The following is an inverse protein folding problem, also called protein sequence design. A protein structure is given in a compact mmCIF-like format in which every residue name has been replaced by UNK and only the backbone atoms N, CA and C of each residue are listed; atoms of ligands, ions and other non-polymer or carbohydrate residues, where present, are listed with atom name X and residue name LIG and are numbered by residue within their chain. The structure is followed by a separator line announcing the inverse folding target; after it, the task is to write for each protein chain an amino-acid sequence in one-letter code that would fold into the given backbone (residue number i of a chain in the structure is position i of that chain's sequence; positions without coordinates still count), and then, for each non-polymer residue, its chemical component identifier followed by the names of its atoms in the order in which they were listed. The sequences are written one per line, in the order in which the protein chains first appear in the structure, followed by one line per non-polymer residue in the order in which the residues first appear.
data_IF_066514271743
#
_entry.id   IF_066514271743
#
_cell.length_a   1.000
_cell.length_b   1.000
_cell.length_c   1.000
_cell.angle_alpha   90.00
_cell.angle_beta   90.00
_cell.angle_gamma   90.00
#
_symmetry.space_group_name_H-M   'P 1'
#
loop_
_entity.id
_entity.type
_entity.pdbx_description
1 polymer ?
#
# COMPACT_ATOMS: atom_id res chain seq x y z
N UNK A 1 19.35 16.64 12.06
CA UNK A 1 20.04 16.48 13.06
C UNK A 1 19.89 14.94 13.94
N UNK A 2 20.15 13.65 13.39
CA UNK A 2 20.82 12.49 13.11
C UNK A 2 22.19 11.85 13.32
N UNK A 3 22.76 12.82 13.56
CA UNK A 3 24.23 12.29 12.91
C UNK A 3 24.86 11.85 14.55
N UNK A 4 24.61 10.76 15.15
CA UNK A 4 25.59 10.67 16.20
C UNK A 4 25.13 8.95 16.20
N UNK A 5 26.61 8.37 16.03
CA UNK A 5 26.60 6.66 16.11
C UNK A 5 26.21 5.83 15.24
N UNK A 6 26.97 5.10 14.66
CA UNK A 6 26.32 3.55 13.94
C UNK A 6 25.68 3.28 14.60
N UNK A 7 24.46 3.13 13.94
CA UNK A 7 23.23 2.05 14.86
C UNK A 7 23.03 1.45 14.45
N UNK A 8 23.85 0.17 15.33
CA UNK A 8 23.94 -0.90 15.02
C UNK A 8 22.28 -1.88 15.49
N UNK A 9 20.89 -1.36 14.73
CA UNK A 9 19.90 -1.57 14.91
C UNK A 9 19.63 -3.07 13.81
N UNK A 10 18.47 -4.14 14.67
CA UNK A 10 17.79 -4.55 13.66
C UNK A 10 16.67 -3.46 12.56
N UNK A 11 16.42 -3.61 11.29
CA UNK A 11 15.02 -2.75 10.74
C UNK A 11 13.99 -3.73 10.57
N UNK A 12 13.02 -3.76 11.16
CA UNK A 12 11.46 -4.04 10.89
C UNK A 12 10.90 -3.23 9.96
N UNK A 13 10.38 -3.33 9.27
CA UNK A 13 9.36 -2.77 7.92
C UNK A 13 8.09 -4.01 8.08
N UNK A 14 7.17 -3.41 8.73
CA UNK A 14 5.63 -4.08 8.69
C UNK A 14 5.32 -2.74 7.43
N UNK A 15 4.55 -3.39 6.23
CA UNK A 15 3.41 -2.73 5.80
C UNK A 15 1.76 -3.54 5.55
N UNK A 16 0.63 -2.60 5.95
CA UNK A 16 -0.31 -3.44 6.06
C UNK A 16 -0.92 -2.83 4.23
N UNK A 17 -1.73 -3.98 3.95
CA UNK A 17 -2.34 -3.70 2.18
C UNK A 17 -3.64 -3.18 2.72
N UNK A 18 -3.50 -1.61 1.67
CA UNK A 18 -5.07 -1.25 2.08
C UNK A 18 -5.29 -0.68 3.21
N UNK A 19 -4.02 -0.28 3.56
CA UNK A 19 -4.25 0.69 5.06
C UNK A 19 -4.45 2.09 4.90
N UNK A 20 -5.61 2.59 5.18
CA UNK A 20 -6.34 3.95 5.12
C UNK A 20 -5.40 4.68 6.53
N UNK A 21 -4.73 6.17 5.99
CA UNK A 21 -4.43 7.18 7.34
C UNK A 21 -5.84 7.43 8.04
N UNK A 22 -7.19 7.60 7.75
CA UNK A 22 -7.81 8.08 8.16
C UNK A 22 -9.08 7.18 8.72
N UNK A 23 -8.44 5.81 8.67
CA UNK A 23 -8.94 4.80 9.59
C UNK A 23 -7.88 4.73 10.66
N UNK A 24 -6.63 5.43 11.37
CA UNK A 24 -6.05 5.61 12.24
C UNK A 24 -6.04 6.44 13.85
N UNK A 25 -6.76 5.55 14.86
CA UNK A 25 -6.85 7.17 15.77
C UNK A 25 -6.04 7.94 16.24
N UNK A 26 -4.73 7.55 15.86
CA UNK A 26 -3.44 8.29 16.26
C UNK A 26 -3.42 9.33 15.06
N UNK A 27 -4.12 9.42 14.13
CA UNK A 27 -4.41 10.45 12.60
C UNK A 27 -6.02 10.79 12.79
N UNK A 28 -6.86 10.61 13.84
CA UNK A 28 -7.68 11.37 14.21
C UNK A 28 -9.23 10.59 13.73
N UNK A 29 -8.97 9.29 13.36
CA UNK A 29 -10.15 8.33 13.66
C UNK A 29 -11.07 8.08 14.63
N UNK A 30 -12.29 8.34 14.42
CA UNK A 30 -13.16 8.56 15.96
C UNK A 30 -13.23 7.30 16.41
N UNK A 31 -12.70 6.26 15.80
CA UNK A 31 -12.74 4.67 16.86
C UNK A 31 -11.65 4.25 16.82
N UNK A 32 -11.64 3.90 18.30
CA UNK A 32 -10.00 3.51 18.59
C UNK A 32 -10.12 2.04 18.19
N UNK A 33 -9.93 1.70 17.28
CA UNK A 33 -9.31 -0.01 16.85
C UNK A 33 -8.15 0.12 16.80
N UNK A 34 -7.30 1.06 16.81
CA UNK A 34 -5.75 1.05 16.45
C UNK A 34 -4.76 1.24 17.57
N UNK A 35 -4.86 0.79 18.55
CA UNK A 35 -4.39 0.98 20.14
C UNK A 35 -2.85 0.59 20.01
N UNK A 36 -2.16 -0.10 19.67
CA UNK A 36 -1.12 -0.75 18.89
C UNK A 36 -0.58 0.34 18.35
N UNK A 37 -0.79 0.93 17.44
CA UNK A 37 -0.27 1.45 16.30
C UNK A 37 -0.23 2.82 16.87
N UNK A 38 -0.93 3.27 17.65
CA UNK A 38 -1.20 4.86 18.65
C UNK A 38 -0.40 4.17 19.27
N UNK A 39 0.00 3.53 20.09
CA UNK A 39 1.08 3.11 20.97
C UNK A 39 2.64 3.73 20.54
N UNK A 40 2.57 2.83 19.55
CA UNK A 40 4.01 2.90 18.61
C UNK A 40 4.38 4.31 17.91
N UNK A 41 3.22 5.38 17.40
CA UNK A 41 3.07 6.89 17.13
C UNK A 41 3.95 7.62 18.31
N UNK A 42 2.76 7.19 19.59
CA UNK A 42 3.32 8.03 20.69
C UNK A 42 4.75 7.78 21.54
N UNK A 43 5.46 6.33 21.10
CA UNK A 43 6.50 6.32 21.28
C UNK A 43 7.92 6.22 20.35
N UNK A 44 7.19 7.00 19.28
CA UNK A 44 7.94 7.07 18.17
C UNK A 44 7.43 8.48 17.49
N UNK A 45 7.83 8.13 16.33
CA UNK A 45 7.22 9.81 15.00
C UNK A 45 6.32 9.19 14.33
N UNK A 46 5.38 9.99 14.30
CA UNK A 46 4.40 10.21 13.16
C UNK A 46 4.75 11.34 12.13
N UNK A 47 3.98 10.11 11.08
CA UNK A 47 4.04 11.29 9.66
C UNK A 47 2.68 11.95 9.34
N UNK A 48 2.04 12.77 9.61
CA UNK A 48 1.10 13.63 9.12
C UNK A 48 0.96 12.99 7.83
N UNK A 49 1.92 12.91 6.89
CA UNK A 49 1.10 13.02 5.87
C UNK A 49 2.51 12.16 4.88
N UNK A 50 2.17 11.33 4.42
CA UNK A 50 3.02 10.14 3.71
C UNK A 50 2.02 10.20 2.15
N UNK A 51 2.77 9.97 1.53
CA UNK A 51 2.05 9.67 -0.06
C UNK A 51 2.86 8.36 -1.05
N UNK A 52 1.86 7.59 -1.26
CA UNK A 52 2.34 6.29 -1.72
C UNK A 52 2.52 6.75 -3.16
N UNK A 53 3.33 5.91 -3.84
CA UNK A 53 3.72 6.23 -5.45
C UNK A 53 2.95 6.00 -6.11
N UNK A 54 1.98 4.85 -6.06
CA UNK A 54 0.83 4.03 -6.72
C UNK A 54 -0.17 4.25 -6.61
N UNK A 55 -1.04 3.49 -6.53
CA UNK A 55 -2.63 3.05 -5.86
C UNK A 55 -2.72 1.78 -5.70
N UNK A 56 -1.79 0.72 -6.05
CA UNK A 56 -1.77 -0.74 -5.77
C UNK A 56 -0.33 -1.33 -5.64
N UNK A 57 -0.42 -2.92 -5.09
CA UNK A 57 0.84 -2.93 -4.82
C UNK A 57 2.21 -3.30 -5.44
N UNK A 58 1.42 -4.02 -6.90
CA UNK A 58 2.29 -4.20 -8.17
C UNK A 58 3.36 -2.83 -8.24
N UNK A 59 3.07 -1.94 -8.32
CA UNK A 59 3.77 -0.21 -8.64
C UNK A 59 4.17 -0.29 -7.14
N UNK A 60 3.49 0.45 -6.24
CA UNK A 60 3.80 1.15 -5.03
C UNK A 60 5.26 0.24 -4.31
N UNK A 61 4.67 -1.62 -4.00
CA UNK A 61 6.14 -1.73 -3.61
C UNK A 61 7.36 -1.74 -4.28
N UNK A 62 7.71 -2.25 -5.41
CA UNK A 62 8.94 -2.07 -5.98
C UNK A 62 9.45 -0.83 -6.00
N UNK A 63 8.33 0.03 -5.94
CA UNK A 63 8.81 1.68 -6.37
C UNK A 63 9.36 2.19 -5.12
N UNK A 64 8.84 1.21 -3.76
CA UNK A 64 9.75 1.87 -2.20
C UNK A 64 10.66 1.53 -1.90
N UNK A 65 10.57 0.01 -2.52
CA UNK A 65 12.04 -0.73 -2.25
C UNK A 65 13.56 -0.23 -3.17
N UNK A 66 13.04 -0.04 -4.11
CA UNK A 66 13.78 0.77 -5.53
C UNK A 66 14.27 1.92 -5.18
N UNK A 67 13.78 2.99 -4.38
CA UNK A 67 13.38 4.35 -4.32
C UNK A 67 13.18 4.89 -5.84
N UNK A 68 12.46 4.49 -6.76
CA UNK A 68 12.39 4.71 -8.06
C UNK A 68 11.15 4.61 -8.60
N UNK A 69 9.99 5.86 -9.20
CA UNK A 69 9.01 6.06 -9.32
C UNK A 69 8.41 5.15 -10.45
N UNK A 70 6.95 4.46 -10.36
CA UNK A 70 6.32 3.85 -11.28
C UNK A 70 6.49 4.08 -12.42
N UNK A 71 6.24 3.42 -13.85
CA UNK A 71 6.26 2.04 -13.55
C UNK A 71 8.09 2.10 -13.58
N UNK A 72 8.19 0.99 -13.29
CA UNK A 72 9.51 0.39 -12.80
C UNK A 72 10.18 -0.51 -13.62
N UNK A 73 11.11 0.11 -14.57
CA UNK A 73 11.07 -0.73 -15.81
C UNK A 73 12.69 -1.26 -15.33
N UNK A 74 12.47 -3.04 -15.56
CA UNK A 74 14.10 -3.60 -14.86
C UNK A 74 15.27 -3.36 -15.60
N UNK A 75 16.67 -2.87 -14.44
CA UNK A 75 18.29 -2.76 -15.11
C UNK A 75 18.39 -3.14 -13.88
N UNK A 76 19.81 -2.67 -13.83
CA UNK A 76 20.63 -3.91 -12.29
C UNK A 76 20.32 -2.39 -11.38
N UNK A 77 19.16 -2.08 -10.91
CA UNK A 77 18.19 -1.30 -9.53
C UNK A 77 18.49 -2.61 -8.50
N UNK A 78 19.50 -2.28 -7.86
CA UNK A 78 19.45 -2.68 -6.34
C UNK A 78 18.26 -2.27 -5.43
N UNK A 79 17.57 -2.99 -5.11
CA UNK A 79 16.55 -3.03 -3.68
C UNK A 79 17.60 -2.48 -2.25
N UNK A 80 16.60 -1.93 -1.03
CA UNK A 80 16.86 -1.61 -0.06
C UNK A 80 17.45 -2.99 0.68
N UNK A 81 17.02 -4.17 -0.06
CA UNK A 81 17.33 -5.49 0.98
C UNK A 81 18.69 -5.93 0.29
N UNK A 82 18.85 -6.05 -1.03
CA UNK A 82 20.48 -5.69 -1.65
C UNK A 82 21.52 -5.14 -0.94
N UNK A 83 21.31 -3.96 -0.36
CA UNK A 83 22.20 -3.01 -0.20
C UNK A 83 22.27 -3.02 1.45
N UNK A 84 21.47 -3.61 2.08
CA UNK A 84 21.35 -3.97 3.67
C UNK A 84 22.18 -5.00 3.81
N UNK A 85 21.75 -6.23 2.66
CA UNK A 85 23.20 -7.42 2.70
C UNK A 85 23.99 -7.12 2.58
N UNK A 86 24.68 -6.57 1.51
CA UNK A 86 26.21 -5.79 1.61
C UNK A 86 26.68 -5.17 2.28
N UNK A 87 26.02 -5.03 3.55
CA UNK A 87 26.60 -4.02 4.97
C UNK A 87 26.12 -5.02 5.90
N UNK A 88 25.89 -6.44 6.04
CA UNK A 88 26.11 -7.80 7.16
C UNK A 88 24.48 -7.61 7.60
N UNK A 89 23.56 -7.17 7.39
CA UNK A 89 22.20 -7.67 7.56
C UNK A 89 21.96 -8.82 6.98
N UNK A 90 21.39 -10.05 7.64
CA UNK A 90 20.80 -11.17 7.12
C UNK A 90 18.93 -10.72 6.72
N UNK A 91 18.60 -11.09 5.79
CA UNK A 91 17.52 -10.13 5.40
C UNK A 91 16.09 -11.51 5.32
N UNK A 92 15.24 -10.87 5.64
CA UNK A 92 13.99 -11.64 5.55
C UNK A 92 12.82 -10.94 5.16
N UNK A 93 11.80 -11.77 4.23
CA UNK A 93 10.47 -11.21 4.04
C UNK A 93 9.24 -12.35 4.52
N UNK A 94 8.37 -12.11 5.04
CA UNK A 94 6.99 -13.13 5.32
C UNK A 94 6.20 -12.22 4.72
N UNK A 95 5.36 -12.61 3.11
CA UNK A 95 4.95 -11.99 2.66
C UNK A 95 3.86 -13.07 1.73
N UNK A 96 2.53 -12.99 1.68
CA UNK A 96 1.37 -13.84 1.36
C UNK A 96 1.17 -13.46 0.00
N UNK A 97 1.46 -12.05 -0.28
CA UNK A 97 1.46 -11.55 -1.84
C UNK A 97 2.12 -12.12 -3.07
N UNK A 98 1.60 -13.19 -3.64
CA UNK A 98 2.40 -13.82 -5.05
C UNK A 98 3.15 -12.81 -6.11
N UNK A 99 2.20 -12.24 -6.24
CA UNK A 99 1.96 -11.01 -7.30
C UNK A 99 3.49 -9.90 -7.00
N UNK A 100 3.57 -9.64 -5.82
CA UNK A 100 4.84 -8.89 -5.58
C UNK A 100 6.57 -9.67 -5.83
N UNK A 101 6.59 -10.86 -5.54
CA UNK A 101 7.86 -11.49 -5.24
C UNK A 101 8.01 -12.38 -6.68
N UNK A 102 6.95 -12.58 -7.64
CA UNK A 102 6.71 -12.78 -8.50
C UNK A 102 7.43 -12.07 -9.90
N UNK A 103 7.77 -12.23 -10.91
CA UNK A 103 8.05 -10.90 -12.03
C UNK A 103 7.18 -11.37 -13.21
N UNK A 104 5.57 -11.34 -12.37
CA UNK A 104 4.59 -10.88 -13.48
C UNK A 104 4.23 -9.71 -13.10
N UNK A 105 4.38 -9.27 -11.94
CA UNK A 105 4.26 -7.66 -11.45
C UNK A 105 4.44 -6.69 -12.19
N UNK A 106 5.76 -7.03 -11.99
CA UNK A 106 7.29 -6.70 -12.50
C UNK A 106 8.15 -7.26 -13.38
N UNK A 107 7.84 -7.20 -14.77
CA UNK A 107 8.36 -8.11 -15.79
C UNK A 107 10.12 -7.97 -15.41
N UNK A 108 10.97 -9.17 -15.02
CA UNK A 108 12.80 -9.01 -14.50
C UNK A 108 12.44 -8.56 -13.15
N UNK A 109 11.78 -8.31 -12.47
CA UNK A 109 11.97 -7.82 -10.75
C UNK A 109 11.42 -9.11 -10.31
N UNK A 110 12.80 -10.03 -9.58
CA UNK A 110 12.56 -11.19 -8.73
C UNK A 110 12.79 -10.81 -7.66
N UNK A 111 12.46 -9.78 -6.53
CA UNK A 111 12.00 -9.79 -5.92
C UNK A 111 12.69 -10.51 -4.00
N UNK A 112 12.12 -11.69 -4.52
CA UNK A 112 12.02 -12.92 -4.17
C UNK A 112 13.99 -12.85 -3.89
N UNK A 113 14.33 -13.41 -4.93
CA UNK A 113 16.10 -13.41 -4.78
C UNK A 113 16.57 -12.22 -4.23
N UNK A 114 15.59 -11.51 -3.20
CA UNK A 114 16.79 -10.13 -3.20
C UNK A 114 17.14 -10.42 -1.08
N UNK A 115 15.68 -11.20 -0.75
CA UNK A 115 16.28 -11.47 0.44
C UNK A 115 17.09 -13.21 0.47
N UNK A 116 17.81 -12.92 1.69
CA UNK A 116 18.64 -14.34 1.90
C UNK A 116 17.01 -15.59 2.59
N UNK A 117 16.00 -15.29 2.96
CA UNK A 117 15.20 -16.20 3.55
C UNK A 117 13.72 -15.12 3.07
N UNK A 118 12.61 -16.04 1.80
CA UNK A 118 11.07 -15.62 2.28
C UNK A 118 10.71 -16.78 2.25
N UNK A 119 9.08 -16.37 2.49
CA UNK A 119 8.39 -17.08 2.68
C UNK A 119 6.70 -16.23 2.35
N UNK A 120 6.20 -17.27 1.26
CA UNK A 120 5.18 -17.39 0.39
C UNK A 120 4.26 -17.25 1.02
N UNK A 121 4.30 -18.31 2.17
CA UNK A 121 2.79 -18.88 2.68
C UNK A 121 2.01 -19.75 1.87
N UNK A 122 2.63 -19.93 0.95
CA UNK A 122 1.62 -20.60 -0.60
C UNK A 122 1.06 -22.23 0.04
N UNK A 123 2.00 -22.87 1.09
CA UNK A 123 1.20 -24.26 1.78
C UNK A 123 0.28 -24.05 1.95
N UNK A 124 -0.69 -22.92 3.03
CA UNK A 124 -1.62 -22.48 3.50
C UNK A 124 -2.76 -21.96 2.40
N UNK A 125 -2.32 -21.73 1.11
CA UNK A 125 -3.23 -21.11 -0.30
C UNK A 125 -4.24 -22.92 -0.61
N UNK A 126 -5.48 -22.92 -0.12
CA UNK A 126 -6.06 -24.03 -0.80
C UNK A 126 -6.17 -23.52 -2.19
N UNK A 127 -5.47 -24.52 -3.44
CA UNK A 127 -6.08 -24.39 -4.30
C UNK A 127 -7.25 -24.62 -5.28
N UNK A 128 -8.11 -25.71 -4.17
CA UNK A 128 -9.53 -25.36 -4.84
C UNK A 128 -10.43 -23.83 -5.20
N UNK A 129 -10.10 -23.07 -4.86
CA UNK A 129 -10.87 -21.73 -4.85
C UNK A 129 -10.07 -20.77 -5.93
N UNK A 130 -8.97 -20.61 -6.35
CA UNK A 130 -8.20 -19.97 -7.59
C UNK A 130 -9.08 -20.64 -8.64
N UNK A 131 -9.30 -22.04 -8.96
CA UNK A 131 -9.75 -22.56 -10.20
C UNK A 131 -11.51 -21.90 -10.39
N UNK A 132 -12.10 -21.71 -9.41
CA UNK A 132 -13.58 -21.32 -9.11
C UNK A 132 -13.56 -19.99 -9.67
N UNK A 133 -12.77 -19.36 -8.70
CA UNK A 133 -12.46 -17.93 -9.07
C UNK A 133 -11.94 -17.58 -10.31
N UNK A 134 -10.80 -17.99 -11.42
CA UNK A 134 -10.61 -18.20 -12.14
C UNK A 134 -11.75 -17.84 -13.44
N UNK A 135 -12.70 -19.62 -13.56
CA UNK A 135 -13.58 -19.48 -14.13
C UNK A 135 -14.87 -18.46 -13.97
N UNK A 136 -15.11 -17.96 -12.90
CA UNK A 136 -16.57 -17.08 -12.72
C UNK A 136 -15.39 -15.77 -12.94
N UNK A 137 -14.41 -15.27 -12.78
CA UNK A 137 -14.06 -14.10 -13.84
C UNK A 137 -14.40 -13.93 -14.99
N UNK A 138 -13.66 -15.00 -15.43
CA UNK A 138 -13.92 -14.75 -17.26
C UNK A 138 -15.41 -15.06 -17.65
N UNK A 139 -16.22 -15.80 -16.72
CA UNK A 139 -17.92 -15.30 -17.01
C UNK A 139 -18.48 -13.94 -16.67
N UNK A 140 -17.56 -13.82 -15.90
CA UNK A 140 -18.38 -12.15 -15.29
C UNK A 140 -17.91 -11.17 -15.89
N UNK A 141 -16.72 -11.57 -16.85
CA UNK A 141 -15.88 -10.32 -17.92
C UNK A 141 -16.70 -10.68 -19.20
N UNK A 142 -17.09 -11.66 -19.68
CA UNK A 142 -18.05 -12.35 -20.74
C UNK A 142 -19.32 -11.42 -20.40
N UNK A 143 -20.39 -11.55 -19.17
CA UNK A 143 -21.21 -11.19 -18.97
C UNK A 143 -20.68 -9.46 -19.13
N UNK A 144 -19.82 -9.02 -18.84
CA UNK A 144 -20.00 -7.43 -18.56
C UNK A 144 -19.52 -6.78 -20.27
N UNK A 145 -18.37 -7.75 -20.66
CA UNK A 145 -18.06 -7.29 -22.39
C UNK A 145 -19.33 -6.36 -22.90
N UNK A 146 -19.52 -5.32 -23.34
CA UNK A 146 -20.75 -4.39 -24.24
C UNK A 146 -21.97 -4.10 -23.35
N UNK A 147 -22.30 -4.46 -21.86
CA UNK A 147 -23.42 -3.93 -21.48
C UNK A 147 -23.31 -2.48 -20.63
N UNK A 148 -23.61 -1.65 -21.09
CA UNK A 148 -24.16 -0.18 -20.69
C UNK A 148 -24.65 -0.66 -19.04
N UNK A 149 -23.85 0.07 -18.19
CA UNK A 149 -24.75 -0.29 -16.88
C UNK A 149 -25.59 0.29 -16.29
N UNK A 150 -25.91 1.59 -17.11
CA UNK A 150 -27.63 2.43 -17.56
C UNK A 150 -28.49 1.62 -18.25
N UNK A 151 -27.92 0.24 -18.70
CA UNK A 151 -28.83 -0.39 -19.67
C UNK A 151 -30.14 -1.04 -19.10
N UNK A 152 -31.45 -1.10 -19.09
CA UNK A 152 -32.19 -2.23 -18.79
C UNK A 152 -31.38 -3.99 -18.45
N UNK A 153 -31.35 -4.57 -19.42
CA UNK A 153 -30.55 -5.95 -19.49
C UNK A 153 -29.37 -5.67 -18.36
N UNK A 154 -28.26 -4.85 -18.18
CA UNK A 154 -27.51 -5.04 -17.17
C UNK A 154 -28.32 -5.09 -15.91
N UNK A 155 -29.31 -4.33 -15.55
CA UNK A 155 -30.04 -3.97 -14.45
C UNK A 155 -30.92 -5.43 -14.03
N UNK A 156 -31.46 -5.90 -15.08
CA UNK A 156 -31.63 -7.62 -14.91
C UNK A 156 -31.08 -8.48 -14.96
N UNK A 157 -29.79 -8.66 -15.26
CA UNK A 157 -28.77 -9.59 -14.85
C UNK A 157 -28.27 -9.19 -13.18
N UNK A 158 -28.63 -8.05 -13.30
CA UNK A 158 -28.01 -7.53 -11.81
C UNK A 158 -29.42 -8.38 -10.29
N UNK A 159 -30.24 -7.86 -11.15
CA UNK A 159 -31.65 -8.59 -9.94
C UNK A 159 -31.28 -10.29 -10.25
N UNK A 160 -31.20 -10.96 -11.06
CA UNK A 160 -30.91 -12.29 -11.05
C UNK A 160 -30.17 -12.42 -9.93
N UNK A 161 -29.10 -12.16 -10.57
CA UNK A 161 -27.68 -12.46 -9.62
C UNK A 161 -27.74 -12.03 -7.86
N UNK A 162 -28.40 -10.73 -7.56
CA UNK A 162 -29.06 -10.91 -6.15
C UNK A 162 -29.62 -11.48 -5.63
N UNK A 163 -30.53 -12.12 -6.29
CA UNK A 163 -31.39 -12.92 -6.06
C UNK A 163 -30.73 -14.65 -5.79
N UNK A 164 -29.98 -15.07 -6.94
CA UNK A 164 -29.13 -15.80 -6.74
C UNK A 164 -28.40 -15.94 -5.35
N UNK A 165 -27.55 -14.83 -5.23
CA UNK A 165 -26.68 -14.46 -4.00
C UNK A 165 -27.56 -14.47 -2.65
N UNK A 166 -28.49 -14.40 -2.77
CA UNK A 166 -29.19 -13.60 -1.39
C UNK A 166 -29.59 -15.22 -1.05
N UNK A 167 -29.99 -16.02 -1.98
CA UNK A 167 -30.62 -17.53 -1.82
C UNK A 167 -29.80 -18.35 -1.58
N UNK A 168 -28.66 -18.45 -2.85
CA UNK A 168 -27.55 -19.14 -2.35
C UNK A 168 -25.68 -18.64 -2.56
N UNK A 169 -25.82 -17.60 -1.35
CA UNK A 169 -24.52 -17.34 -0.72
C UNK A 169 -23.01 -18.01 -0.92
N UNK A 170 -23.43 -19.51 -0.72
CA UNK A 170 -22.14 -20.11 -0.22
C UNK A 170 -22.46 -21.02 -1.99
N UNK A 171 -22.84 -20.68 -2.95
CA UNK A 171 -22.64 -21.07 -4.22
C UNK A 171 -21.99 -20.74 -4.79
N UNK A 172 -22.35 -19.02 -4.50
CA UNK A 172 -21.86 -17.96 -5.85
C UNK A 172 -19.91 -17.33 -5.13
N UNK A 173 -20.12 -17.28 -3.93
CA UNK A 173 -19.32 -17.10 -2.78
C UNK A 173 -18.48 -18.43 -2.24
N UNK A 174 -18.16 -19.27 -2.41
CA UNK A 174 -17.85 -20.36 -1.85
C UNK A 174 -16.81 -19.50 -0.78
N UNK A 175 -16.44 -20.12 0.37
CA UNK A 175 -16.48 -19.53 1.82
C UNK A 175 -14.60 -19.47 1.32
N UNK A 176 -14.43 -18.22 1.02
CA UNK A 176 -13.07 -17.69 0.77
C UNK A 176 -12.10 -17.50 2.16
N UNK A 177 -12.83 -17.13 3.36
CA UNK A 177 -12.43 -16.52 4.34
C UNK A 177 -11.02 -17.06 4.91
N UNK A 178 -10.16 -17.92 4.11
CA UNK A 178 -8.65 -18.21 4.53
C UNK A 178 -8.14 -18.36 2.72
N UNK A 179 -7.72 -17.45 2.00
CA UNK A 179 -6.80 -17.99 1.01
C UNK A 179 -5.49 -17.62 1.50
N UNK A 180 -5.76 -15.99 2.04
CA UNK A 180 -4.58 -15.04 2.48
C UNK A 180 -4.03 -15.61 3.93
N UNK A 181 -3.10 -15.99 4.19
CA UNK A 181 -2.71 -16.44 5.37
C UNK A 181 -2.95 -15.05 6.65
N UNK A 182 -3.38 -15.51 7.49
CA UNK A 182 -3.73 -13.99 8.85
C UNK A 182 -2.37 -13.40 9.15
N UNK A 183 -2.54 -12.09 9.77
CA UNK A 183 -1.11 -11.67 10.30
C UNK A 183 -0.96 -12.69 11.32
N UNK A 184 -1.47 -13.29 12.17
CA UNK A 184 -0.95 -14.21 13.29
C UNK A 184 -0.64 -15.23 12.59
N UNK A 185 -0.50 -15.95 11.64
CA UNK A 185 0.22 -17.19 10.89
C UNK A 185 1.56 -16.86 10.61
N UNK A 186 1.46 -15.25 9.81
CA UNK A 186 2.65 -14.85 9.54
C UNK A 186 3.54 -14.41 10.56
N UNK A 187 2.99 -13.98 12.03
CA UNK A 187 3.76 -13.75 12.68
C UNK A 187 4.47 -14.97 13.85
N UNK A 188 3.80 -15.80 13.47
CA UNK A 188 4.25 -17.22 13.58
C UNK A 188 5.62 -18.00 12.88
N UNK A 189 5.24 -17.61 11.83
CA UNK A 189 6.77 -17.84 11.16
C UNK A 189 7.72 -16.96 11.03
N UNK A 190 7.48 -15.41 11.10
CA UNK A 190 8.62 -14.42 11.05
C UNK A 190 9.45 -14.53 12.58
N UNK A 191 8.74 -14.51 13.91
CA UNK A 191 9.02 -15.36 14.92
C UNK A 191 10.17 -16.19 15.02
N UNK A 192 9.69 -17.24 14.73
CA UNK A 192 10.45 -18.57 14.58
C UNK A 192 11.63 -18.32 14.08
N UNK A 193 11.47 -17.32 12.49
CA UNK A 193 13.10 -17.05 12.34
C UNK A 193 14.12 -16.43 13.26
N UNK A 194 13.03 -14.95 13.74
CA UNK A 194 13.90 -14.11 14.60
C UNK A 194 14.42 -15.14 15.87
N UNK A 195 14.26 -15.48 16.28
CA UNK A 195 14.46 -16.21 17.56
C UNK A 195 16.01 -17.51 16.98
N UNK A 196 16.02 -17.39 15.64
CA UNK A 196 17.07 -17.52 15.78
C UNK A 196 18.44 -16.83 14.83
N UNK A 197 17.96 -15.91 14.86
CA UNK A 197 19.01 -14.39 14.23
C UNK A 197 19.86 -14.18 15.68
N UNK A 198 21.18 -14.04 15.16
CA UNK A 198 22.50 -13.79 16.22
C UNK A 198 22.98 -12.48 15.76
N UNK A 199 23.13 -12.15 14.56
CA UNK A 199 23.34 -11.08 13.91
C UNK A 199 22.01 -9.91 13.16
N UNK A 200 22.70 -8.81 13.46
CA UNK A 200 21.59 -7.40 12.89
C UNK A 200 20.42 -8.12 11.30
N UNK A 201 19.31 -7.64 11.46
CA UNK A 201 18.62 -8.04 10.49
C UNK A 201 18.07 -7.45 9.89
N UNK A 202 17.34 -7.06 8.20
CA UNK A 202 16.16 -6.86 8.21
C UNK A 202 15.04 -7.69 7.90
N UNK A 203 13.77 -7.36 8.74
CA UNK A 203 12.68 -8.38 8.25
C UNK A 203 11.44 -7.02 8.09
N UNK A 204 11.03 -7.78 6.64
CA UNK A 204 9.84 -7.07 6.21
C UNK A 204 8.39 -8.15 6.28
N UNK A 205 7.73 -7.22 6.83
CA UNK A 205 6.28 -8.44 6.78
C UNK A 205 5.34 -7.79 6.48
N UNK A 206 4.70 -8.21 5.45
CA UNK A 206 2.94 -7.25 4.33
C UNK A 206 2.13 -8.13 4.99
N UNK A 207 1.27 -7.51 5.82
CA UNK A 207 -0.03 -7.85 6.45
C UNK A 207 -0.79 -7.75 4.81
N UNK A 208 -2.02 -8.83 4.99
CA UNK A 208 -2.87 -8.52 3.73
C UNK A 208 -4.61 -8.83 4.40
N UNK A 209 -4.41 -8.15 6.27
CA UNK A 209 -5.55 -8.89 6.38
C UNK A 209 -6.80 -7.57 5.78
N UNK A 210 -6.14 -6.70 5.66
CA UNK A 210 -7.07 -5.23 5.16
C UNK A 210 -7.12 -4.83 4.17
N UNK A 211 -6.73 -6.04 3.26
CA UNK A 211 -7.09 -6.08 1.92
C UNK A 211 -8.62 -6.89 1.62
N UNK A 212 -9.30 -6.44 0.23
CA UNK A 212 -10.66 -6.91 -0.02
C UNK A 212 -9.92 -8.44 0.26
N UNK A 213 -10.80 -9.54 0.05
CA UNK A 213 -12.15 -9.55 0.92
C UNK A 213 -12.10 -8.81 2.07
N UNK A 214 -13.17 -8.00 2.34
CA UNK A 214 -12.91 -7.74 4.10
C UNK A 214 -13.66 -9.19 5.10
N UNK A 215 -12.78 -9.87 5.17
CA UNK A 215 -13.46 -11.02 6.05
C UNK A 215 -12.68 -11.83 7.44
N UNK A 216 -13.19 -10.80 8.82
CA UNK A 216 -12.88 -10.58 9.54
C UNK A 216 -12.85 -12.08 10.48
N UNK A 217 -11.68 -12.56 10.66
CA UNK A 217 -11.99 -13.68 11.71
C UNK A 217 -13.36 -13.72 13.02
N UNK A 218 -13.71 -15.15 12.92
CA UNK A 218 -14.72 -14.79 13.88
C UNK A 218 -16.20 -13.95 13.86
N UNK A 219 -16.57 -13.50 12.04
CA UNK A 219 -17.27 -12.74 12.11
C UNK A 219 -18.76 -13.56 12.25
N UNK A 220 -19.69 -13.67 12.51
CA UNK A 220 -20.96 -14.54 12.60
C UNK A 220 -21.89 -14.43 11.52
N UNK A 221 -22.03 -13.47 11.15
CA UNK A 221 -22.79 -13.18 10.32
C UNK A 221 -22.37 -13.51 8.48
N UNK A 222 -21.58 -14.62 8.12
CA UNK A 222 -21.24 -15.73 7.25
C UNK A 222 -22.55 -15.15 5.89
N UNK A 223 -23.41 -15.72 6.25
CA UNK A 223 -24.32 -15.06 4.89
C UNK A 223 -24.61 -13.92 4.16
N UNK A 224 -24.34 -13.13 5.22
CA UNK A 224 -23.95 -11.39 4.73
C UNK A 224 -22.74 -10.63 4.28
N UNK A 225 -21.59 -11.59 4.69
CA UNK A 225 -20.17 -11.46 4.73
C UNK A 225 -20.18 -11.91 3.27
N UNK A 226 -20.65 -13.12 2.28
CA UNK A 226 -20.68 -13.74 1.53
C UNK A 226 -21.21 -12.36 0.24
N UNK A 227 -22.79 -12.37 0.80
CA UNK A 227 -23.44 -11.49 -0.24
C UNK A 227 -22.69 -10.14 -0.17
N UNK A 228 -22.03 -9.57 0.86
CA UNK A 228 -21.62 -8.15 0.36
C UNK A 228 -20.11 -8.40 -0.77
N UNK A 229 -19.18 -9.42 -0.14
CA UNK A 229 -18.24 -9.64 -0.98
C UNK A 229 -18.15 -10.05 -2.18
N UNK A 230 -19.30 -11.43 -2.38
CA UNK A 230 -19.89 -11.31 -4.02
C UNK A 230 -20.39 -9.94 -4.93
N UNK A 231 -20.87 -9.16 -4.25
CA UNK A 231 -21.50 -7.63 -5.13
C UNK A 231 -20.96 -6.93 -5.06
N UNK A 232 -19.66 -6.04 -3.66
CA UNK A 232 -18.51 -5.37 -3.77
C UNK A 232 -18.02 -6.06 -5.27
N UNK A 233 -17.54 -7.29 -5.39
CA UNK A 233 -16.53 -7.90 -6.68
C UNK A 233 -17.28 -8.05 -8.17
N UNK A 234 -18.20 -7.91 -8.02
CA UNK A 234 -19.00 -8.71 -9.14
C UNK A 234 -20.34 -7.18 -9.76
N UNK A 235 -20.43 -6.64 -9.00
CA UNK A 235 -21.70 -5.59 -9.24
C UNK A 235 -21.24 -4.04 -8.18
N UNK A 236 -19.88 -3.84 -7.88
CA UNK A 236 -19.39 -2.56 -7.12
C UNK A 236 -20.50 -1.24 -6.97
N UNK A 237 -21.10 -0.96 -8.45
CA UNK A 237 -21.99 0.03 -8.42
C UNK A 237 -23.28 0.05 -8.12
N UNK A 238 -23.42 -1.06 -7.64
CA UNK A 238 -25.04 -1.20 -7.11
C UNK A 238 -25.04 -1.64 -6.09
N UNK A 239 -23.97 -1.36 -4.98
CA UNK A 239 -23.62 -1.44 -3.91
C UNK A 239 -24.49 0.33 -3.24
N UNK A 240 -25.64 -0.19 -2.34
CA UNK A 240 -26.51 0.99 -1.44
C UNK A 240 -25.20 1.39 -0.80
N UNK A 241 -25.55 2.56 -0.45
CA UNK A 241 -25.01 3.50 0.79
C UNK A 241 -24.83 2.77 2.19
N UNK A 242 -25.72 2.00 2.39
CA UNK A 242 -26.05 1.08 3.76
C UNK A 242 -25.18 -0.16 3.77
N UNK A 243 -24.46 -0.82 2.74
CA UNK A 243 -24.07 -1.73 2.16
C UNK A 243 -22.48 -1.31 1.89
N UNK A 244 -22.11 -0.05 1.41
CA UNK A 244 -20.83 0.36 1.14
C UNK A 244 -20.75 0.80 3.21
N UNK A 245 -21.31 1.09 4.37
CA UNK A 245 -21.63 1.47 5.35
C UNK A 245 -20.92 0.06 6.00
N UNK A 246 -21.57 -0.90 5.80
CA UNK A 246 -21.54 -2.43 6.56
C UNK A 246 -20.05 -2.40 6.27
N UNK A 247 -19.48 -2.32 4.60
CA UNK A 247 -17.97 -3.09 4.19
C UNK A 247 -17.31 -2.32 5.24
N UNK A 248 -17.22 -0.91 4.84
CA UNK A 248 -16.47 0.12 5.79
C UNK A 248 -16.37 -0.31 7.80
N UNK A 249 -17.32 -1.15 8.00
CA UNK A 249 -17.69 -1.71 9.04
C UNK A 249 -17.08 -2.78 9.30
N UNK A 250 -16.41 -4.37 8.49
CA UNK A 250 -15.87 -5.12 8.01
C UNK A 250 -14.52 -4.58 7.77
N UNK A 251 -14.19 -3.45 6.99
CA UNK A 251 -12.47 -3.25 7.14
C UNK A 251 -12.01 -2.54 8.30
N UNK A 252 -13.19 -2.30 9.28
CA UNK A 252 -12.38 -1.45 10.73
C UNK A 252 -12.57 -2.92 11.45
N UNK A 253 -13.38 -4.03 11.54
CA UNK A 253 -12.69 -5.03 12.00
C UNK A 253 -11.61 -5.74 11.56
N UNK A 254 -11.12 -5.65 10.36
CA UNK A 254 -9.96 -6.26 10.06
C UNK A 254 -8.71 -5.55 10.18
N UNK A 255 -8.97 -4.15 10.81
CA UNK A 255 -7.57 -3.26 11.15
C UNK A 255 -7.16 -3.66 12.60
N UNK A 256 -8.84 -3.36 13.24
CA UNK A 256 -8.72 -4.10 14.55
C UNK A 256 -7.75 -5.21 14.88
N UNK A 257 -8.24 -6.36 14.34
CA UNK A 257 -7.64 -7.82 13.97
C UNK A 257 -6.48 -7.18 13.66
N UNK A 258 -5.37 -7.01 12.96
CA UNK A 258 -4.30 -6.85 12.59
C UNK A 258 -3.55 -5.80 13.50
N UNK A 259 -4.19 -4.93 14.03
CA UNK A 259 -3.55 -4.23 15.06
C UNK A 259 -3.24 -5.11 16.54
N UNK A 260 -4.12 -6.06 17.14
CA UNK A 260 -4.00 -7.11 17.68
C UNK A 260 -3.17 -7.97 17.62
N UNK A 261 -2.98 -8.55 15.98
CA UNK A 261 -1.94 -9.41 15.47
C UNK A 261 0.07 -8.48 16.08
N UNK A 262 -0.32 -7.53 15.60
CA UNK A 262 1.02 -6.40 15.64
C UNK A 262 1.39 -6.32 16.77
N UNK A 263 0.49 -6.47 17.81
CA UNK A 263 0.57 -6.26 19.66
C UNK A 263 1.04 -7.64 19.84
N UNK A 264 0.60 -8.60 19.50
CA UNK A 264 1.20 -10.21 19.66
C UNK A 264 3.12 -10.13 19.07
N UNK A 265 2.79 -9.51 18.10
CA UNK A 265 4.29 -9.25 17.22
C UNK A 265 5.24 -8.64 18.46
N UNK A 266 4.94 -7.49 18.88
CA UNK A 266 5.56 -6.57 19.48
C UNK A 266 6.01 -7.26 20.84
N UNK A 267 4.90 -8.05 21.52
CA UNK A 267 5.48 -8.77 22.88
C UNK A 267 6.18 -9.44 22.61
N UNK A 268 6.30 -10.78 22.29
CA UNK A 268 7.00 -11.49 21.23
C UNK A 268 8.35 -10.96 20.96
N UNK A 269 8.55 -10.05 20.09
CA UNK A 269 9.91 -9.13 19.90
C UNK A 269 10.57 -8.90 21.18
N UNK A 270 9.84 -8.58 22.52
CA UNK A 270 10.03 -7.70 23.87
C UNK A 270 10.66 -8.98 24.82
N UNK A 271 9.94 -10.42 24.17
CA UNK A 271 10.15 -11.48 24.99
C UNK A 271 11.64 -12.25 24.72
N UNK A 272 12.08 -11.65 23.24
CA UNK A 272 13.17 -12.21 22.33
C UNK A 272 14.21 -10.96 22.50
N UNK A 273 14.49 -10.08 23.40
CA UNK A 273 14.86 -8.92 23.57
C UNK A 273 15.77 -8.21 22.39
N UNK A 274 14.84 -8.38 20.96
CA UNK A 274 14.95 -7.80 20.26
C UNK A 274 14.11 -6.50 19.71
N UNK A 275 13.22 -6.05 20.81
CA UNK A 275 12.48 -4.86 20.41
C UNK A 275 13.37 -3.25 20.78
N UNK A 276 14.04 -3.44 21.42
CA UNK A 276 14.57 -2.18 21.90
C UNK A 276 15.99 -2.22 20.59
N UNK A 277 16.41 -3.18 20.41
CA UNK A 277 17.51 -3.17 19.39
C UNK A 277 16.98 -3.02 18.25
N UNK A 278 15.50 -2.69 17.67
CA UNK A 278 15.08 -2.55 16.60
C UNK A 278 14.75 -1.21 16.13
N UNK A 279 14.63 -0.76 14.70
CA UNK A 279 13.85 0.06 14.28
C UNK A 279 12.53 -0.70 13.74
N UNK A 280 11.49 0.28 13.75
CA UNK A 280 10.16 -0.34 13.47
C UNK A 280 9.55 0.54 12.56
N UNK A 281 9.39 0.41 11.14
CA UNK A 281 8.79 1.11 10.62
C UNK A 281 7.75 0.70 10.12
N UNK A 282 6.65 1.39 10.19
CA UNK A 282 4.67 0.99 9.74
C UNK A 282 4.51 1.82 8.42
N UNK A 283 4.12 0.95 7.66
CA UNK A 283 2.73 2.00 6.38
C UNK A 283 2.44 1.24 5.89
N UNK A 284 1.77 1.42 4.93
CA UNK A 284 0.57 1.02 3.89
C UNK A 284 1.48 1.21 2.47
N UNK A 285 1.37 0.38 1.88
CA UNK A 285 1.72 0.46 0.38
C UNK A 285 0.55 1.49 -0.65
N UNK A 286 -0.45 1.34 -0.30
CA UNK A 286 -1.31 1.95 -0.80
C UNK A 286 -3.03 2.21 0.34
N UNK A 287 -4.01 2.40 0.26
CA UNK A 287 -5.43 2.73 0.55
C UNK A 287 -6.17 2.26 -0.38
N UNK A 288 -7.82 2.12 -0.02
CA UNK A 288 -9.03 1.93 -0.71
C UNK A 288 -10.30 2.71 -0.51
N UNK A 289 -11.02 2.79 -1.57
CA UNK A 289 -11.92 3.63 -1.55
C UNK A 289 -13.28 2.98 -1.73
N UNK A 290 -14.09 3.81 -0.52
CA UNK A 290 -15.39 3.31 -0.67
C UNK A 290 -17.01 3.76 -1.17
N UNK A 291 -16.39 4.08 -2.19
CA UNK A 291 -17.25 4.77 -2.84
C UNK A 291 -17.16 6.36 -3.29
N UNK A 292 -16.28 7.11 -2.58
CA UNK A 292 -15.89 8.13 -2.85
C UNK A 292 -15.20 8.29 -4.16
N UNK A 293 -15.65 9.66 -4.67
CA UNK A 293 -14.73 9.76 -6.23
C UNK A 293 -15.91 8.55 -7.41
N UNK A 294 -16.90 7.87 -6.66
CA UNK A 294 -17.70 7.02 -7.78
C UNK A 294 -16.86 6.08 -7.95
N UNK A 295 -15.80 5.55 -7.19
CA UNK A 295 -15.30 4.18 -7.31
C UNK A 295 -15.19 3.26 -5.67
N UNK A 296 -14.80 2.00 -5.90
CA UNK A 296 -14.51 0.99 -4.89
C UNK A 296 -13.33 0.44 -5.02
N UNK A 297 -12.66 0.16 -3.90
CA UNK A 297 -11.43 -0.21 -4.11
C UNK A 297 -10.14 0.80 -4.80
N UNK A 298 -9.04 0.15 -4.65
CA UNK A 298 -7.98 0.38 -4.85
C UNK A 298 -7.35 0.84 -6.84
N UNK A 299 -8.18 0.34 -7.31
CA UNK A 299 -8.58 0.13 -8.74
C UNK A 299 -7.76 -0.99 -9.16
N UNK A 300 -8.15 -1.44 -10.69
CA UNK A 300 -7.78 -2.20 -11.97
C UNK A 300 -7.42 -1.27 -13.04
N UNK A 301 -7.19 -1.84 -13.63
CA UNK A 301 -5.87 -1.52 -14.71
C UNK A 301 -6.23 -0.06 -15.73
N UNK A 302 -7.94 -0.04 -15.52
CA UNK A 302 -8.55 1.24 -16.23
C UNK A 302 -8.98 2.28 -14.96
N UNK A 303 -8.91 1.88 -14.02
CA UNK A 303 -9.88 3.01 -12.81
C UNK A 303 -8.93 3.58 -11.68
N UNK A 304 -7.43 3.39 -11.76
CA UNK A 304 -6.73 3.30 -10.84
C UNK A 304 -6.90 4.94 -10.35
N UNK A 305 -7.13 5.13 -9.17
CA UNK A 305 -7.59 6.43 -8.78
C UNK A 305 -6.20 7.01 -7.72
N UNK A 306 -6.02 8.20 -8.00
CA UNK A 306 -4.78 8.94 -7.09
C UNK A 306 -5.26 9.62 -5.82
N UNK A 307 -6.60 9.91 -5.69
CA UNK A 307 -7.25 10.27 -4.44
C UNK A 307 -6.46 10.07 -2.88
N UNK A 308 -6.80 11.14 -2.44
CA UNK A 308 -6.52 11.02 -0.82
C UNK A 308 -6.31 9.37 0.06
N UNK A 309 -7.70 9.07 0.06
CA UNK A 309 -8.04 8.00 0.22
C UNK A 309 -7.54 6.64 0.08
N UNK A 310 -6.52 6.58 -1.20
CA UNK A 310 -5.61 5.52 -2.28
C UNK A 310 -4.90 5.95 -1.49
N UNK A 311 -3.54 7.13 -2.08
CA UNK A 311 -2.38 7.14 -1.76
C UNK A 311 -2.01 7.70 -0.89
N UNK A 312 -2.61 8.21 0.55
CA UNK A 312 -2.16 9.18 1.49
C UNK A 312 -2.23 7.66 2.34
N UNK A 313 -0.98 7.64 2.80
CA UNK A 313 -0.93 6.26 3.83
C UNK A 313 -0.51 6.39 5.41
N UNK A 314 -0.96 5.67 6.51
CA UNK A 314 0.03 6.07 7.58
C UNK A 314 1.74 5.75 7.55
N UNK A 315 2.26 6.64 8.04
CA UNK A 315 3.78 6.18 8.40
C UNK A 315 4.41 6.80 9.93
N UNK A 316 4.56 5.36 10.56
CA UNK A 316 4.76 5.76 12.17
C UNK A 316 6.45 4.93 11.76
N UNK A 317 7.61 5.92 12.47
CA UNK A 317 8.88 4.95 12.83
C UNK A 317 8.96 4.73 14.27
N UNK A 318 9.04 3.72 14.95
CA UNK A 318 9.46 3.73 16.07
C UNK A 318 10.97 3.29 16.27
N UNK A 319 11.59 2.64 17.99
CA UNK A 319 12.69 2.58 18.14
C UNK A 319 13.98 3.48 17.92
N UNK A 320 13.23 4.52 17.74
CA UNK A 320 14.38 5.94 17.51
C UNK A 320 14.46 6.57 19.23
N UNK A 321 15.50 7.09 19.68
CA UNK A 321 15.36 7.13 20.78
C UNK A 321 14.39 9.24 21.09
N UNK A 322 13.64 9.24 20.22
CA UNK A 322 12.84 10.07 20.03
C UNK A 322 10.93 9.44 20.35
N UNK A 323 10.40 10.42 21.28
CA UNK A 323 9.05 9.60 20.98
C UNK A 323 8.28 10.84 21.24
N UNK A 324 6.99 10.51 20.59
CA UNK A 324 5.63 11.68 20.35
C UNK A 324 6.07 12.79 19.44
N UNK A 325 6.70 12.55 18.41
CA UNK A 325 7.13 13.54 17.07
C UNK A 325 6.35 13.32 16.21
N UNK A 326 5.57 14.41 16.04
CA UNK A 326 4.86 14.65 15.11
C UNK A 326 5.44 15.04 13.63
N UNK A 327 5.31 14.91 12.81
CA UNK A 327 6.06 15.84 11.09
C UNK A 327 4.87 16.04 10.50
N UNK A 328 4.54 17.33 10.34
CA UNK A 328 3.98 17.70 9.50
C UNK A 328 3.72 18.16 8.04
N UNK A 329 5.08 17.89 7.82
CA UNK A 329 5.49 18.13 6.14
C UNK A 329 4.92 16.60 5.71
N UNK A 330 5.03 17.04 4.57
CA UNK A 330 4.28 16.28 3.32
C UNK A 330 5.40 15.27 2.97
N UNK A 331 5.79 13.61 3.06
CA UNK A 331 6.69 12.84 2.85
C UNK A 331 5.91 11.70 1.78
N UNK A 332 6.71 10.97 0.70
CA UNK A 332 6.91 10.18 -0.02
C UNK A 332 7.53 8.92 0.29
N UNK A 333 6.87 7.64 -0.31
CA UNK A 333 6.70 6.48 0.11
C UNK A 333 8.48 6.04 -0.57
N UNK A 334 9.15 7.02 -1.92
CA UNK A 334 9.82 6.88 -2.53
C UNK A 334 11.18 6.77 -1.77
N UNK A 335 10.85 7.59 -0.29
CA UNK A 335 12.38 8.39 0.70
C UNK A 335 12.81 6.98 1.46
N UNK A 336 11.46 5.94 1.55
CA UNK A 336 11.93 4.74 2.40
C UNK A 336 12.80 4.06 2.54
N UNK A 337 13.52 3.67 1.30
CA UNK A 337 14.95 3.24 1.25
C UNK A 337 15.84 4.29 1.51
N UNK A 338 15.95 5.46 1.30
CA UNK A 338 16.97 6.12 1.30
C UNK A 338 17.11 6.79 3.21
N UNK A 339 15.95 6.45 3.55
CA UNK A 339 15.35 6.78 5.11
C UNK A 339 15.76 5.65 6.12
N UNK A 340 16.18 4.47 5.55
CA UNK A 340 16.68 2.88 5.96
C UNK A 340 17.70 2.80 6.07
N UNK A 341 19.01 3.33 4.43
CA UNK A 341 20.09 4.13 4.60
C UNK A 341 20.75 5.43 5.68
N UNK A 342 19.82 6.13 5.61
CA UNK A 342 20.17 7.17 6.74
C UNK A 342 20.06 6.55 8.22
N UNK A 343 19.09 5.98 8.66
CA UNK A 343 18.66 5.53 9.62
C UNK A 343 19.90 4.41 10.50
N UNK A 344 20.41 3.85 9.87
CA UNK A 344 21.39 2.74 9.53
C UNK A 344 22.92 3.56 8.84
N UNK A 345 23.35 4.25 8.83
CA UNK A 345 24.46 5.04 8.79
C UNK A 345 24.85 4.28 7.05
N UNK A 346 24.43 3.88 6.56
CA UNK A 346 25.06 3.54 4.67
C UNK A 346 24.41 4.81 4.03
N UNK A 347 25.24 5.17 3.04
CA UNK A 347 25.22 5.79 1.97
C UNK A 347 24.10 5.42 0.98
N UNK A 348 23.04 5.67 0.51
CA UNK A 348 21.86 5.60 -0.13
C UNK A 348 23.01 5.42 -1.66
N UNK A 349 22.48 4.13 -2.44
CA UNK A 349 22.95 4.17 -4.20
C UNK A 349 22.50 5.39 -4.88
N UNK A 350 23.33 5.69 -5.81
CA UNK A 350 22.89 7.00 -6.65
C UNK A 350 21.36 6.59 -7.48
N UNK A 351 20.72 5.60 -7.70
CA UNK A 351 19.68 5.18 -8.39
C UNK A 351 18.48 5.39 -7.41
N UNK A 352 18.85 5.54 -6.10
CA UNK A 352 17.72 6.08 -5.25
C UNK A 352 17.66 7.57 -5.29
N UNK A 353 16.22 7.78 -5.98
CA UNK A 353 15.60 8.86 -6.45
C UNK A 353 15.19 9.68 -5.18
N UNK A 354 14.21 9.17 -4.40
CA UNK A 354 13.53 9.45 -3.68
C UNK A 354 14.93 10.75 -2.16
N UNK A 355 14.20 11.31 -1.41
CA UNK A 355 14.83 11.64 -0.36
C UNK A 355 14.36 11.14 1.12
N UNK A 356 15.19 11.21 1.93
CA UNK A 356 14.74 10.45 3.37
C UNK A 356 13.47 11.25 4.01
N UNK A 357 13.22 11.17 4.66
CA UNK A 357 12.07 11.39 5.58
C UNK A 357 12.39 12.20 6.72
N UNK A 358 13.85 12.12 6.82
CA UNK A 358 14.50 13.40 7.77
C UNK A 358 15.33 13.98 6.95
N UNK A 359 14.86 14.29 5.54
CA UNK A 359 15.99 15.36 4.70
C UNK A 359 15.44 17.03 5.27
N UNK A 360 16.05 17.86 5.33
CA UNK A 360 15.05 18.91 5.49
C UNK A 360 14.66 20.08 4.02
N UNK A 361 15.38 19.58 3.22
CA UNK A 361 15.12 19.92 1.89
C UNK A 361 14.26 18.75 1.13
N UNK A 362 12.56 19.15 1.18
CA UNK A 362 11.75 18.19 0.77
C UNK A 362 11.80 18.61 -0.82
N UNK A 363 10.96 17.51 -1.35
CA UNK A 363 9.99 18.49 -2.95
C UNK A 363 9.05 18.97 -2.94
N UNK A 364 8.81 20.36 -3.18
CA UNK A 364 7.80 20.85 -3.12
C UNK A 364 6.23 20.25 -3.66
N UNK A 365 6.00 19.31 -4.19
CA UNK A 365 5.46 18.29 -5.09
C UNK A 365 6.04 16.92 -4.56
N UNK A 366 5.07 16.09 -4.84
CA UNK A 366 5.43 14.59 -4.94
C UNK A 366 4.31 13.68 -6.35
N UNK A 367 5.40 13.10 -6.97
CA UNK A 367 4.30 12.28 -7.75
C UNK A 367 3.76 10.88 -7.64
N UNK A 368 2.65 10.57 -7.48
CA UNK A 368 1.91 9.03 -8.25
C UNK A 368 1.30 8.56 -9.47
N UNK A 369 1.98 7.83 -9.44
CA UNK A 369 1.66 7.03 -10.89
C UNK A 369 0.92 5.89 -10.79
N UNK A 370 0.16 5.76 -12.19
CA UNK A 370 -0.83 4.23 -12.26
C UNK A 370 -0.48 4.39 -13.62
N UNK A 371 -1.20 3.25 -14.51
CA UNK A 371 -1.50 3.19 -15.30
C UNK A 371 -2.10 4.48 -16.29
N UNK A 372 -3.05 4.32 -15.39
CA UNK A 372 -4.27 5.16 -16.34
C UNK A 372 -4.08 6.76 -15.81
N UNK A 373 -3.86 6.99 -14.30
CA UNK A 373 -3.05 8.49 -14.19
C UNK A 373 -2.29 8.92 -13.63
N UNK A 374 -1.94 10.39 -13.02
CA UNK A 374 -0.33 10.80 -12.69
C UNK A 374 -0.93 11.46 -12.19
N UNK A 375 -0.61 11.79 -10.99
CA UNK A 375 -0.69 13.04 -9.72
C UNK A 375 0.32 13.77 -9.33
N UNK A 376 0.31 14.99 -9.07
CA UNK A 376 1.28 16.22 -8.70
C UNK A 376 0.69 16.05 -7.29
N UNK A 377 1.11 15.78 -6.09
CA UNK A 377 0.33 16.67 -4.94
C UNK A 377 1.15 17.35 -4.57
N UNK A 378 0.82 18.53 -4.19
CA UNK A 378 2.08 19.76 -3.11
C UNK A 378 0.92 19.40 -1.58
N UNK A 379 1.51 20.36 -0.63
CA UNK A 379 1.00 20.40 0.96
C UNK A 379 -0.84 20.84 0.38
N UNK A 380 -0.78 21.69 -0.22
CA UNK A 380 -2.01 22.98 -0.64
C UNK A 380 -2.88 22.12 -1.48
N UNK A 381 -2.06 21.71 -2.63
CA UNK A 381 -3.20 21.51 -4.49
C UNK A 381 -2.45 19.99 -4.19
N UNK A 382 -3.15 19.27 -4.71
CA UNK A 382 -3.27 18.17 -5.64
C UNK A 382 -3.93 18.32 -7.36
N UNK A 383 -2.89 17.93 -8.12
CA UNK A 383 -3.60 18.23 -9.74
C UNK A 383 -3.21 16.84 -10.43
N UNK A 384 -4.25 16.28 -11.33
CA UNK A 384 -4.27 15.05 -11.73
C UNK A 384 -4.28 14.85 -13.24
N UNK A 385 -4.08 14.30 -13.87
CA UNK A 385 -4.08 14.17 -15.52
C UNK A 385 -4.82 12.43 -15.29
N UNK A 386 -5.98 12.44 -15.94
CA UNK A 386 -6.19 11.20 -16.75
C UNK A 386 -5.46 11.07 -17.67
N UNK A 387 -4.47 9.68 -18.00
CA UNK A 387 -3.84 9.25 -19.38
C UNK A 387 -4.67 8.79 -20.12
N UNK A 388 -6.01 8.32 -19.84
CA UNK A 388 -7.29 7.37 -20.74
C UNK A 388 -7.99 8.14 -21.46
N UNK A 389 -8.64 8.86 -20.25
CA UNK A 389 -9.75 9.59 -20.86
C UNK A 389 -9.47 11.02 -21.40
N UNK A 390 -9.32 11.21 -22.54
CA UNK A 390 -8.63 12.61 -23.52
C UNK A 390 -7.76 13.58 -22.48
N UNK A 391 -6.70 13.11 -21.95
CA UNK A 391 -6.33 13.87 -20.84
C UNK A 391 -6.82 14.90 -19.91
N UNK A 392 -8.30 14.43 -19.23
CA UNK A 392 -8.96 15.26 -18.41
C UNK A 392 -8.12 15.64 -17.22
N UNK A 393 -8.69 16.61 -17.00
CA UNK A 393 -7.27 16.82 -15.53
C UNK A 393 -8.30 17.90 -14.69
N UNK A 394 -8.04 17.89 -13.37
CA UNK A 394 -8.13 17.92 -12.30
C UNK A 394 -7.52 18.26 -11.47
N UNK A 395 -8.23 19.31 -10.38
CA UNK A 395 -7.13 20.41 -9.54
C UNK A 395 -8.44 20.31 -8.09
N UNK A 396 -7.51 19.99 -7.11
CA UNK A 396 -8.01 20.32 -5.89
C UNK A 396 -7.47 20.57 -4.84
N UNK A 397 -7.95 21.94 -4.29
CA UNK A 397 -7.43 22.58 -2.75
C UNK A 397 -7.54 21.79 -1.60
N UNK A 398 -6.79 20.77 -1.09
CA UNK A 398 -6.52 20.25 -0.12
C UNK A 398 -6.61 20.43 1.53
N UNK A 399 -6.46 21.69 1.18
CA UNK A 399 -6.46 22.81 2.87
C UNK A 399 -8.09 23.06 2.89
N UNK A 400 -9.55 23.25 1.82
CA UNK A 400 -10.56 23.49 2.00
C UNK A 400 -11.39 22.38 1.66
N UNK A 401 -10.68 21.58 0.56
CA UNK A 401 -11.40 20.82 0.36
C UNK A 401 -10.42 19.27 0.37
N UNK A 402 -10.21 18.67 1.75
CA UNK A 402 -9.25 17.46 1.81
C UNK A 402 -9.96 16.34 1.35
N UNK A 403 -11.55 16.25 1.29
CA UNK A 403 -12.53 15.10 0.62
C UNK A 403 -12.17 15.30 -0.96
N UNK A 404 -11.26 16.12 -1.58
CA UNK A 404 -11.39 16.25 -3.15
C UNK A 404 -12.69 16.20 -4.18
N UNK A 405 -13.69 16.89 -3.53
CA UNK A 405 -15.15 16.55 -4.00
C UNK A 405 -15.26 17.62 -4.96
N UNK A 406 -14.65 18.81 -4.86
CA UNK A 406 -14.94 19.97 -6.29
C UNK A 406 -13.60 20.26 -6.98
N UNK A 407 -13.14 19.52 -8.28
CA UNK A 407 -12.23 20.05 -9.24
C UNK A 407 -12.55 21.77 -9.56
N UNK A 408 -11.64 22.29 -9.31
CA UNK A 408 -11.46 23.43 -9.23
C UNK A 408 -10.49 24.15 -10.79
N UNK A 409 -9.67 22.86 -11.83
CA UNK A 409 -9.25 22.99 -12.49
C UNK A 409 -9.72 24.12 -13.59
N UNK A 410 -10.71 23.51 -14.37
CA UNK A 410 -11.41 24.65 -15.10
C UNK A 410 -11.56 26.45 -14.62
N UNK A 411 -11.60 26.60 -13.41
CA UNK A 411 -11.68 28.15 -12.95
C UNK A 411 -10.07 28.86 -12.36
N UNK A 412 -9.27 27.92 -12.70
CA UNK A 412 -8.10 27.55 -12.03
C UNK A 412 -7.01 27.36 -12.84
N UNK A 413 -6.92 27.37 -14.34
CA UNK A 413 -6.31 26.95 -15.57
C UNK A 413 -4.75 27.38 -15.31
N UNK A 414 -4.18 28.59 -15.10
CA UNK A 414 -2.87 29.00 -14.70
C UNK A 414 -2.47 28.34 -13.42
N UNK A 415 -3.07 28.04 -12.29
CA UNK A 415 -2.56 27.16 -11.31
C UNK A 415 -2.57 25.88 -11.43
N UNK A 416 -3.57 25.42 -12.84
CA UNK A 416 -2.84 23.37 -13.04
C UNK A 416 -2.09 23.88 -14.34
N UNK A 417 -1.72 24.53 -14.73
CA UNK A 417 -0.93 24.52 -15.92
C UNK A 417 0.87 25.07 -14.96
N UNK A 418 0.77 25.91 -14.06
CA UNK A 418 2.07 25.55 -13.67
C UNK A 418 2.16 24.44 -12.96
N UNK A 419 1.48 23.17 -12.56
CA UNK A 419 1.37 22.69 -11.24
C UNK A 419 1.83 21.46 -12.44
N UNK A 420 1.26 21.03 -13.43
CA UNK A 420 1.73 20.41 -14.80
C UNK A 420 3.47 21.03 -15.11
N UNK A 421 3.65 21.76 -15.16
CA UNK A 421 4.63 22.01 -15.75
C UNK A 421 6.15 21.65 -14.68
N UNK A 422 5.36 22.27 -13.27
CA UNK A 422 6.29 21.54 -11.88
C UNK A 422 6.60 20.06 -11.97
N UNK A 423 5.22 18.84 -12.28
CA UNK A 423 5.54 17.63 -12.46
C UNK A 423 6.35 17.28 -13.66
N UNK A 424 5.73 17.71 -15.14
CA UNK A 424 6.92 17.41 -15.84
C UNK A 424 8.21 17.41 -15.65
N UNK A 425 8.55 18.71 -15.06
CA UNK A 425 10.01 18.73 -14.65
C UNK A 425 10.83 18.03 -14.23
N UNK A 426 10.33 17.78 -12.73
CA UNK A 426 10.61 16.43 -11.60
C UNK A 426 10.69 15.63 -12.71
N UNK A 427 9.61 14.71 -14.16
CA UNK A 427 9.91 13.69 -14.52
C UNK A 427 10.89 13.56 -15.00
N UNK A 428 11.02 14.93 -15.89
CA UNK A 428 12.21 14.93 -16.94
C UNK A 428 13.80 14.84 -16.08
N UNK A 429 13.46 15.67 -14.86
CA UNK A 429 15.08 15.40 -14.36
C UNK A 429 14.99 13.92 -13.36
N UNK A 430 14.32 13.08 -13.46
CA UNK A 430 14.37 11.74 -13.00
C UNK A 430 14.73 11.10 -14.13
N UNK A 431 14.46 11.12 -15.19
CA UNK A 431 14.51 10.63 -16.83
C UNK A 431 16.21 10.81 -16.60
N UNK A 432 16.65 12.21 -16.78
CA UNK A 432 18.30 12.42 -17.04
C UNK A 432 19.01 11.81 -16.30
N UNK A 433 18.31 11.84 -14.66
CA UNK A 433 19.37 10.84 -13.41
C UNK A 433 19.27 9.64 -14.36
N UNK A 434 18.60 8.78 -14.38
CA UNK A 434 18.68 7.63 -14.73
C UNK A 434 19.38 7.09 -16.10
N UNK A 435 19.02 8.10 -17.23
CA UNK A 435 20.23 7.96 -18.27
C UNK A 435 21.46 7.77 -17.97
N UNK A 436 21.78 8.92 -16.88
CA UNK A 436 23.47 8.96 -16.65
C UNK A 436 23.95 7.88 -16.03
N UNK A 437 22.90 7.31 -15.06
CA UNK A 437 23.30 6.11 -14.48
C UNK A 437 23.61 5.09 -15.26
N UNK A 438 22.70 4.35 -15.84
CA UNK A 438 22.86 3.99 -17.20
C UNK A 438 23.99 3.92 -17.75
N UNK A 439 24.45 4.81 -18.41
CA UNK A 439 25.50 5.32 -19.27
C UNK A 439 26.95 4.99 -18.43
N UNK A 440 27.10 5.40 -16.90
CA UNK A 440 28.00 4.89 -16.30
C UNK A 440 28.46 3.76 -15.81
N UNK A 441 27.22 2.70 -15.69
CA UNK A 441 26.70 1.69 -15.50
C UNK A 441 27.04 0.69 -16.95
N UNK A 442 27.07 1.10 -17.29
CA UNK A 442 27.72 0.26 -18.90
C UNK A 442 28.52 0.69 -19.60
N UNK A 443 29.63 1.65 -18.83
CA UNK A 443 31.19 2.53 -18.79
C UNK A 443 32.10 1.24 -18.15
N UNK A 444 31.46 0.61 -16.78
CA UNK A 444 31.90 -0.07 -15.87
C UNK A 444 32.45 -1.72 -16.06
#
# INVERSE_FOLDING_TARGET
MLRSKTIDKNIILITIDCLRWDHLHCMGYSKNITPTLDKLAADGILFNTAIANAPYTPFSVPSFLTSTLPPIRKGNKKTITEVLKKHGYTTATFNPNPIILSSIAVPGSRLDKDFDYYDLMLSNMKRYGLVIEETRQVLMKYLRLGLNEKSTIYKIIYLLYDMAIKSFPTILSPKQHHYIPLAEDLNKHAINWVKNQKNKFFLWLHYMDVHEPYAPPNYENHKELMYLTAKYRDFPNMLTKNEIQKLINLYDLEIKYTDRALNVFIQELKKLNHYDNSIIIISADHGDAFGEHGTLGHGGKFRAQLYEEVIHVPLIISGLNKKGITIDRQVQLLGLAPTICELVNIQPPPHFFGKSFFDKIQEKGMIANSSACIAYRTKKYKFIINKIDNKEKELYDLENDPGEKKNIYYNNKKLGDRLESEMLNLLENEKKKRKLLDIKLNLK
#
